data_IF_702377670714
#
_entry.id   IF_702377670714
#
_cell.length_a   1.000
_cell.length_b   1.000
_cell.length_c   1.000
_cell.angle_alpha   90.00
_cell.angle_beta   90.00
_cell.angle_gamma   90.00
#
_symmetry.space_group_name_H-M   'P 1'
#
loop_
_entity.id
_entity.type
_entity.pdbx_description
1 polymer ?
#
# COMPACT_ATOMS: atom_id res chain seq x y z
N UNK A 1 80.38 -13.36 -32.43
CA UNK A 1 81.48 -12.81 -33.59
C UNK A 1 80.85 -11.92 -34.96
N UNK A 2 80.85 -10.86 -34.66
CA UNK A 2 81.38 -9.72 -34.40
C UNK A 2 80.82 -8.37 -34.95
N UNK A 3 80.73 -7.43 -33.30
CA UNK A 3 81.13 -6.53 -33.50
C UNK A 3 81.16 -5.22 -33.51
N UNK A 4 80.47 -3.64 -33.16
CA UNK A 4 80.96 -2.40 -33.78
C UNK A 4 80.04 -1.90 -32.81
N UNK A 5 79.43 -1.36 -31.91
CA UNK A 5 80.43 -0.04 -30.73
C UNK A 5 79.68 0.97 -31.14
N UNK A 6 78.85 2.01 -29.71
CA UNK A 6 78.83 3.37 -29.97
C UNK A 6 79.65 4.14 -29.69
N UNK A 7 79.45 5.02 -29.29
CA UNK A 7 79.04 5.87 -28.10
C UNK A 7 78.08 7.31 -28.45
N UNK A 8 77.18 7.44 -27.43
CA UNK A 8 77.28 8.43 -25.88
C UNK A 8 77.03 9.89 -26.47
N UNK A 9 76.14 10.86 -25.74
CA UNK A 9 75.65 11.28 -25.02
C UNK A 9 74.66 11.50 -24.12
N UNK A 10 74.99 11.85 -22.46
CA UNK A 10 73.87 11.94 -21.68
C UNK A 10 74.23 13.32 -21.46
N UNK A 11 72.91 14.39 -21.21
CA UNK A 11 72.78 14.94 -20.42
C UNK A 11 71.45 15.15 -19.25
N UNK A 12 71.80 15.79 -18.38
CA UNK A 12 70.78 15.83 -17.25
C UNK A 12 70.15 17.11 -16.74
N UNK A 13 69.06 17.43 -15.90
CA UNK A 13 68.75 18.27 -15.18
C UNK A 13 68.60 19.64 -15.68
N UNK A 14 67.75 20.70 -15.18
CA UNK A 14 67.68 20.92 -13.49
C UNK A 14 65.74 20.86 -13.06
N UNK A 15 65.51 20.38 -12.01
CA UNK A 15 64.21 20.48 -10.80
C UNK A 15 64.51 22.12 -10.67
N UNK A 16 63.28 23.19 -10.83
CA UNK A 16 63.23 24.30 -9.85
C UNK A 16 62.11 24.19 -9.91
N UNK A 17 61.78 24.82 -8.10
CA UNK A 17 60.50 24.83 -7.15
C UNK A 17 60.06 26.10 -7.76
N UNK A 18 58.81 26.45 -7.23
CA UNK A 18 58.60 27.37 -7.08
C UNK A 18 57.17 27.77 -6.04
N UNK A 19 57.42 28.26 -5.26
CA UNK A 19 56.33 28.18 -3.77
C UNK A 19 55.66 29.60 -3.84
N UNK A 20 54.31 29.30 -2.79
CA UNK A 20 53.26 30.46 -2.49
C UNK A 20 52.34 30.99 -3.08
N UNK A 21 51.03 30.89 -2.51
CA UNK A 21 50.46 31.39 -1.43
C UNK A 21 49.13 30.94 -1.29
N UNK A 22 48.30 30.68 -0.51
CA UNK A 22 46.71 29.52 -0.19
C UNK A 22 45.57 30.36 -0.39
N UNK A 23 44.55 29.37 -0.75
CA UNK A 23 43.01 30.04 -0.10
C UNK A 23 42.66 29.47 0.61
N UNK A 24 42.32 29.91 1.90
CA UNK A 24 41.12 29.84 2.68
C UNK A 24 40.51 28.78 2.45
N UNK A 25 40.41 27.98 3.78
CA UNK A 25 39.59 26.75 4.31
C UNK A 25 38.56 27.59 5.11
N UNK A 26 37.45 27.58 4.96
CA UNK A 26 36.50 27.82 6.17
C UNK A 26 35.93 26.39 7.13
N UNK A 27 36.85 25.95 8.13
CA UNK A 27 36.04 25.18 8.90
C UNK A 27 34.91 25.24 9.77
N UNK A 28 34.13 24.47 9.72
CA UNK A 28 32.96 24.30 10.76
C UNK A 28 32.25 22.84 10.73
N UNK A 29 32.90 21.83 10.61
CA UNK A 29 32.38 20.90 11.10
C UNK A 29 31.80 21.14 12.42
N UNK A 30 30.31 21.21 12.85
CA UNK A 30 29.41 20.76 14.15
C UNK A 30 28.43 20.33 13.59
N UNK A 31 28.43 18.58 13.56
CA UNK A 31 27.20 17.98 13.81
C UNK A 31 26.25 17.99 15.06
N UNK A 32 25.31 18.63 15.05
CA UNK A 32 24.15 19.01 16.23
C UNK A 32 22.98 17.96 15.64
N UNK A 33 22.70 16.85 15.99
CA UNK A 33 21.63 16.30 16.08
C UNK A 33 20.83 16.92 17.04
N UNK A 34 19.36 16.97 16.38
CA UNK A 34 18.93 17.73 17.10
C UNK A 34 17.25 16.92 17.07
N UNK A 35 17.12 16.29 18.33
CA UNK A 35 15.72 15.86 18.66
C UNK A 35 15.09 16.34 18.67
N UNK A 36 13.79 16.45 17.84
CA UNK A 36 12.52 17.15 17.51
C UNK A 36 11.78 16.71 18.99
N UNK A 37 11.03 17.10 20.10
CA UNK A 37 10.31 16.46 21.08
C UNK A 37 9.20 17.85 20.89
N UNK A 38 8.05 17.49 20.60
CA UNK A 38 6.64 17.82 21.06
C UNK A 38 6.38 19.61 21.04
N UNK A 39 5.24 19.34 20.15
CA UNK A 39 3.86 20.34 21.14
C UNK A 39 3.97 22.14 20.88
N UNK A 40 2.59 22.03 19.54
CA UNK A 40 2.28 23.71 20.14
C UNK A 40 2.14 25.26 19.42
N UNK A 41 0.86 25.30 19.35
CA UNK A 41 0.85 26.06 17.95
C UNK A 41 0.38 27.45 17.95
N UNK A 42 0.41 27.88 16.67
CA UNK A 42 -0.31 28.99 16.63
C UNK A 42 0.09 30.58 16.47
N UNK A 43 0.62 31.23 15.94
CA UNK A 43 1.06 32.91 15.78
C UNK A 43 1.14 33.21 14.46
N UNK A 44 0.99 34.22 14.15
CA UNK A 44 0.96 35.15 13.07
C UNK A 44 0.04 34.82 11.77
N UNK A 45 -1.12 34.67 10.99
CA UNK A 45 -1.40 35.68 9.80
C UNK A 45 -0.82 36.51 9.33
N UNK A 46 -0.32 37.32 8.13
CA UNK A 46 -1.31 37.36 6.89
C UNK A 46 -0.01 37.77 6.04
N UNK A 47 -0.53 37.98 4.96
CA UNK A 47 -1.50 37.44 3.54
C UNK A 47 -0.50 37.58 2.49
N UNK A 48 -0.97 36.40 1.19
CA UNK A 48 -0.60 37.02 0.05
C UNK A 48 -1.42 36.92 -0.97
N UNK A 49 -1.89 37.69 -1.80
CA UNK A 49 -2.42 37.82 -3.10
C UNK A 49 -3.09 36.85 -3.65
N UNK A 50 -4.43 37.00 -3.89
CA UNK A 50 -5.22 36.54 -4.77
C UNK A 50 -5.07 36.44 -6.21
N UNK A 51 -5.09 35.60 -7.29
CA UNK A 51 -5.21 35.39 -8.83
C UNK A 51 -6.75 34.81 -8.42
N UNK A 52 -7.71 35.40 -9.40
CA UNK A 52 -8.98 34.70 -9.64
C UNK A 52 -9.20 33.84 -10.88
N UNK A 53 -9.35 32.67 -11.06
CA UNK A 53 -9.52 31.93 -11.68
C UNK A 53 -10.24 30.71 -11.16
N UNK A 54 -11.12 29.90 -11.85
CA UNK A 54 -11.12 28.48 -11.20
C UNK A 54 -12.48 28.09 -10.30
N UNK A 55 -12.93 29.09 -9.89
CA UNK A 55 -13.84 28.98 -8.36
C UNK A 55 -15.00 29.41 -8.59
N UNK A 56 -15.35 30.15 -9.92
CA UNK A 56 -16.81 30.33 -10.48
C UNK A 56 -17.55 29.45 -10.99
N UNK A 57 -16.79 28.19 -11.90
CA UNK A 57 -17.30 27.53 -12.42
C UNK A 57 -18.35 26.30 -11.61
N UNK A 58 -18.01 26.20 -10.15
CA UNK A 58 -18.81 24.90 -9.50
C UNK A 58 -19.99 25.43 -8.37
N UNK A 59 -19.89 26.99 -8.16
CA UNK A 59 -20.69 27.42 -7.61
C UNK A 59 -22.64 27.13 -7.66
N UNK A 60 -22.66 27.13 -9.06
CA UNK A 60 -24.19 27.39 -9.77
C UNK A 60 -24.51 26.24 -9.96
N UNK A 61 -23.53 24.96 -9.79
CA UNK A 61 -24.30 23.56 -9.74
C UNK A 61 -24.81 23.10 -8.31
N UNK A 62 -24.00 23.72 -7.37
CA UNK A 62 -24.54 23.70 -5.82
C UNK A 62 -26.20 24.42 -5.65
N UNK A 63 -26.54 25.40 -6.20
CA UNK A 63 -27.36 26.28 -5.33
C UNK A 63 -28.91 25.71 -6.39
N UNK A 64 -28.67 24.80 -7.12
CA UNK A 64 -29.97 24.13 -7.51
C UNK A 64 -30.69 23.02 -7.52
N UNK A 65 -29.32 21.92 -6.02
CA UNK A 65 -30.11 20.80 -5.65
C UNK A 65 -30.48 21.18 -4.33
N UNK A 66 -30.45 22.35 -3.32
CA UNK A 66 -31.04 22.59 -2.17
C UNK A 66 -32.37 23.67 -1.68
N UNK A 67 -33.16 22.66 -2.61
CA UNK A 67 -34.70 23.34 -2.46
C UNK A 67 -35.47 21.79 -2.11
N UNK A 68 -34.75 20.39 -1.99
CA UNK A 68 -35.79 19.84 -1.70
C UNK A 68 -35.52 19.56 -0.23
N UNK A 69 -36.40 19.20 0.44
CA UNK A 69 -36.69 18.27 2.18
C UNK A 69 -35.28 17.09 2.42
N UNK A 70 -34.76 17.06 2.77
CA UNK A 70 -33.89 15.71 2.58
C UNK A 70 -34.91 14.30 2.58
N UNK A 71 -35.54 13.53 1.80
CA UNK A 71 -35.73 12.61 2.08
C UNK A 71 -34.83 11.63 1.99
N UNK A 72 -34.85 10.55 2.86
CA UNK A 72 -33.84 9.81 3.29
C UNK A 72 -33.49 9.28 1.40
N UNK A 73 -32.69 9.43 1.54
CA UNK A 73 -31.80 8.91 -0.18
C UNK A 73 -32.18 7.07 0.04
N UNK A 74 -33.63 6.71 -1.03
CA UNK A 74 -33.32 5.40 -1.00
C UNK A 74 -32.43 4.57 -1.80
N UNK A 75 -31.40 3.69 -1.22
CA UNK A 75 -30.38 3.14 -1.78
C UNK A 75 -30.61 1.73 -2.30
N UNK A 76 -30.26 1.00 -3.61
CA UNK A 76 -29.95 0.18 -3.91
C UNK A 76 -29.19 -1.00 -3.14
N UNK A 77 -30.35 -1.71 -2.72
CA UNK A 77 -30.23 -3.10 -1.74
C UNK A 77 -30.64 -4.25 -2.17
N UNK A 78 -29.33 -5.29 -1.54
CA UNK A 78 -29.42 -6.53 -3.04
C UNK A 78 -30.02 -7.41 -1.43
N UNK A 79 -30.99 -8.19 -2.20
CA UNK A 79 -31.32 -9.36 -0.75
C UNK A 79 -31.56 -10.44 -1.84
N UNK A 80 -30.89 -11.46 -1.08
CA UNK A 80 -30.79 -12.66 -2.02
C UNK A 80 -31.43 -14.07 -0.83
N UNK A 81 -31.63 -15.29 -1.46
CA UNK A 81 -32.46 -16.49 -1.29
C UNK A 81 -31.71 -17.55 -1.77
N UNK A 82 -30.99 -18.26 -1.47
CA UNK A 82 -30.22 -19.79 -1.69
C UNK A 82 -30.49 -20.65 -1.17
N UNK A 83 -32.26 -20.79 -0.62
CA UNK A 83 -32.47 -22.38 -0.23
C UNK A 83 -33.24 -23.02 -1.47
N UNK A 84 -33.42 -22.32 -2.30
CA UNK A 84 -34.44 -23.39 -3.30
C UNK A 84 -35.50 -22.72 -2.97
N UNK A 85 -36.94 -23.65 -4.21
CA UNK A 85 -37.72 -22.55 -4.26
C UNK A 85 -38.70 -23.18 -5.49
N UNK A 86 -39.60 -23.22 -6.11
CA UNK A 86 -40.18 -22.72 -7.21
C UNK A 86 -40.90 -21.21 -7.24
N UNK A 87 -41.56 -20.68 -6.29
CA UNK A 87 -42.01 -19.20 -6.29
C UNK A 87 -42.13 -18.93 -5.08
N UNK A 88 -40.79 -17.65 -4.79
CA UNK A 88 -40.20 -16.99 -3.89
C UNK A 88 -40.40 -15.98 -3.94
N UNK A 89 -41.32 -15.14 -3.05
CA UNK A 89 -41.63 -13.87 -2.68
C UNK A 89 -41.00 -12.50 -1.26
N UNK A 90 -40.64 -11.82 -1.71
CA UNK A 90 -40.39 -10.94 0.01
C UNK A 90 -40.98 -9.76 0.37
N UNK A 91 -41.56 -9.79 1.59
CA UNK A 91 -42.43 -8.79 2.42
C UNK A 91 -41.27 -8.09 3.50
N UNK A 92 -41.58 -6.86 3.65
CA UNK A 92 -40.81 -5.94 4.91
C UNK A 92 -41.46 -4.82 5.61
N UNK A 93 -40.63 -4.37 6.20
CA UNK A 93 -41.44 -2.53 6.70
C UNK A 93 -41.33 -1.84 5.88
N UNK A 94 -40.36 -1.60 4.49
CA UNK A 94 -40.41 -0.80 3.54
C UNK A 94 -41.42 -0.93 2.66
N UNK A 95 -42.61 -2.37 2.69
CA UNK A 95 -43.87 -2.02 1.87
C UNK A 95 -44.77 -2.51 2.67
N UNK A 96 -44.41 -1.77 4.40
CA UNK A 96 -45.88 -1.80 5.43
C UNK A 96 -46.18 -3.59 5.06
N UNK A 97 -45.81 -4.54 4.54
CA UNK A 97 -46.12 -5.66 4.68
C UNK A 97 -47.82 -5.96 3.90
N UNK A 98 -47.77 -5.28 3.04
CA UNK A 98 -48.47 -5.06 2.47
C UNK A 98 -48.91 -5.74 1.33
N UNK A 99 -47.73 -6.03 0.33
CA UNK A 99 -47.41 -7.11 -1.03
C UNK A 99 -45.97 -8.00 -1.19
N UNK A 100 -46.50 -8.52 -1.90
CA UNK A 100 -45.29 -9.67 -2.08
C UNK A 100 -44.87 -9.33 -3.48
N UNK A 101 -43.41 -8.79 -2.98
CA UNK A 101 -42.34 -8.67 -4.10
C UNK A 101 -42.01 -9.82 -4.39
N UNK A 102 -42.11 -10.07 -6.19
CA UNK A 102 -41.62 -11.45 -6.18
C UNK A 102 -40.02 -11.26 -6.79
N UNK A 103 -39.34 -12.15 -6.48
CA UNK A 103 -37.71 -12.48 -6.43
C UNK A 103 -37.38 -12.99 -8.18
N UNK A 104 -36.53 -12.74 -8.68
CA UNK A 104 -35.94 -13.31 -9.58
C UNK A 104 -35.12 -14.21 -9.69
N UNK A 105 -35.60 -15.45 -10.42
CA UNK A 105 -34.82 -16.71 -10.11
C UNK A 105 -33.67 -16.56 -10.73
N UNK A 106 -32.28 -16.85 -10.65
CA UNK A 106 -31.49 -17.23 -11.38
C UNK A 106 -30.58 -18.37 -11.62
N UNK A 107 -29.91 -18.94 -11.43
CA UNK A 107 -29.68 -20.55 -11.70
C UNK A 107 -29.58 -21.44 -10.59
N UNK A 108 -29.09 -20.46 -9.13
CA UNK A 108 -28.99 -21.33 -7.86
C UNK A 108 -29.90 -20.69 -6.59
N UNK A 109 -30.01 -19.05 -7.39
CA UNK A 109 -30.47 -18.10 -6.25
C UNK A 109 -31.30 -17.34 -6.36
N UNK A 110 -32.59 -16.77 -5.81
CA UNK A 110 -33.32 -15.81 -5.90
C UNK A 110 -33.09 -14.58 -5.83
N UNK A 111 -33.44 -13.47 -6.37
CA UNK A 111 -32.94 -11.95 -6.01
C UNK A 111 -33.77 -10.72 -6.35
N UNK A 112 -33.81 -9.79 -5.39
CA UNK A 112 -34.21 -8.77 -5.44
C UNK A 112 -33.86 -7.22 -5.51
N UNK A 113 -33.23 -6.36 -5.82
CA UNK A 113 -32.61 -4.91 -6.05
C UNK A 113 -33.87 -4.16 -4.86
N UNK A 114 -33.96 -3.67 -4.14
CA UNK A 114 -34.62 -2.93 -3.87
C UNK A 114 -34.40 -1.43 -3.14
N UNK A 115 -34.50 -0.63 -3.52
CA UNK A 115 -34.77 0.95 -2.65
C UNK A 115 -34.62 1.12 -1.60
N UNK A 116 -33.64 1.12 -0.69
CA UNK A 116 -34.26 1.16 1.05
C UNK A 116 -33.78 2.33 1.17
N UNK A 117 -34.52 3.22 1.88
CA UNK A 117 -33.37 4.34 3.15
C UNK A 117 -32.93 3.76 3.51
N UNK A 118 -31.64 4.37 4.63
CA UNK A 118 -30.54 4.35 5.63
C UNK A 118 -31.85 4.23 7.11
N UNK A 119 -31.36 2.80 7.54
CA UNK A 119 -31.90 2.87 8.86
C UNK A 119 -32.28 1.18 8.59
N UNK A 120 -32.90 0.71 9.53
CA UNK A 120 -32.99 -1.12 10.39
C UNK A 120 -34.32 -0.91 9.30
N UNK A 121 -34.51 -2.40 8.51
CA UNK A 121 -35.42 -2.73 7.92
C UNK A 121 -36.23 -4.20 7.95
N UNK A 122 -37.04 -4.20 8.33
CA UNK A 122 -37.28 -5.98 8.36
C UNK A 122 -37.85 -6.61 7.62
N UNK A 123 -37.76 -8.01 7.35
CA UNK A 123 -38.27 -8.41 6.41
C UNK A 123 -37.97 -9.93 6.34
N UNK A 124 -39.25 -10.90 5.27
CA UNK A 124 -39.46 -12.05 5.55
C UNK A 124 -40.27 -12.73 4.05
N UNK A 125 -39.44 -13.83 3.90
CA UNK A 125 -39.68 -14.36 2.48
C UNK A 125 -40.61 -15.39 3.00
N UNK A 126 -41.62 -15.53 1.39
CA UNK A 126 -42.75 -15.92 1.14
C UNK A 126 -42.38 -17.27 0.40
N UNK A 127 -42.31 -18.76 0.71
CA UNK A 127 -41.77 -19.69 -0.54
C UNK A 127 -42.72 -20.84 -0.49
N UNK A 128 -42.93 -20.77 -2.05
CA UNK A 128 -43.87 -22.25 -2.27
C UNK A 128 -45.42 -22.33 -0.81
N UNK A 129 -45.89 -21.11 -0.74
CA UNK A 129 -46.81 -20.67 0.24
C UNK A 129 -46.75 -20.90 1.41
N UNK A 130 -45.30 -20.59 2.20
CA UNK A 130 -45.02 -20.57 3.44
C UNK A 130 -43.97 -19.54 3.86
N UNK A 131 -43.86 -19.01 4.94
CA UNK A 131 -43.66 -17.89 5.61
C UNK A 131 -42.00 -18.80 6.36
N UNK A 132 -41.18 -17.90 5.55
CA UNK A 132 -39.55 -18.69 6.16
C UNK A 132 -39.21 -17.34 6.06
N UNK A 133 -37.58 -17.56 6.99
CA UNK A 133 -36.45 -16.70 7.08
C UNK A 133 -35.48 -17.12 6.94
N UNK A 134 -34.45 -16.54 6.74
CA UNK A 134 -33.09 -16.85 5.93
C UNK A 134 -32.08 -17.05 6.99
N UNK A 135 -31.74 -18.34 7.64
CA UNK A 135 -30.97 -18.30 8.75
C UNK A 135 -29.53 -18.13 8.67
N UNK A 136 -28.95 -17.19 7.57
CA UNK A 136 -27.97 -17.25 7.53
C UNK A 136 -27.64 -16.15 7.66
N UNK A 137 -28.71 -14.69 7.73
CA UNK A 137 -29.01 -13.32 7.86
C UNK A 137 -28.89 -13.01 8.79
N UNK A 138 -29.20 -11.55 9.44
CA UNK A 138 -29.65 -11.40 10.97
C UNK A 138 -31.08 -11.90 11.24
N UNK A 139 -31.68 -11.67 12.35
CA UNK A 139 -33.16 -12.27 12.34
C UNK A 139 -33.47 -10.91 13.63
N UNK A 140 -34.27 -10.83 13.54
CA UNK A 140 -35.18 -10.09 15.16
C UNK A 140 -36.66 -10.76 14.93
N UNK A 141 -37.33 -11.57 16.47
CA UNK A 141 -38.55 -11.25 17.26
C UNK A 141 -39.05 -9.98 17.06
N UNK A 142 -40.51 -10.08 16.39
CA UNK A 142 -41.33 -9.08 16.54
C UNK A 142 -41.59 -9.24 17.42
N UNK A 143 -42.63 -8.47 18.42
CA UNK A 143 -43.78 -8.47 19.64
C UNK A 143 -44.71 -9.10 19.49
N UNK A 144 -45.09 -9.69 18.36
CA UNK A 144 -45.85 -10.84 17.68
C UNK A 144 -45.32 -12.15 18.06
N UNK A 145 -44.32 -12.48 18.78
CA UNK A 145 -43.44 -13.81 18.36
C UNK A 145 -43.06 -14.20 16.76
N UNK A 146 -43.59 -12.74 16.02
CA UNK A 146 -42.50 -13.55 14.26
C UNK A 146 -40.78 -13.21 14.51
N UNK A 147 -40.50 -14.26 14.07
CA UNK A 147 -38.89 -14.11 13.04
C UNK A 147 -38.97 -13.15 12.01
N UNK A 148 -38.85 -11.85 11.68
CA UNK A 148 -38.07 -11.96 10.50
C UNK A 148 -35.96 -11.87 10.62
N UNK A 149 -36.36 -11.36 9.50
CA UNK A 149 -34.83 -10.98 8.90
C UNK A 149 -34.41 -9.27 9.03
N UNK A 150 -33.60 -9.28 9.35
CA UNK A 150 -32.88 -7.49 9.68
C UNK A 150 -31.74 -7.19 8.76
N UNK A 151 -32.03 -5.96 8.22
CA UNK A 151 -31.10 -5.75 7.50
C UNK A 151 -30.88 -4.11 7.92
N UNK A 152 -28.97 -3.69 8.00
CA UNK A 152 -29.14 -2.60 8.70
C UNK A 152 -28.01 -1.82 6.85
N UNK A 153 -29.11 -0.82 6.08
CA UNK A 153 -28.60 0.15 5.38
C UNK A 153 -27.69 1.54 5.94
N UNK A 154 -26.60 1.16 5.47
CA UNK A 154 -25.89 2.60 6.44
C UNK A 154 -25.30 3.79 4.85
N UNK A 155 -25.35 4.74 5.52
CA UNK A 155 -24.05 5.27 4.32
C UNK A 155 -23.13 4.86 4.12
N UNK A 156 -22.15 3.98 4.51
CA UNK A 156 -20.92 3.90 4.51
C UNK A 156 -21.00 2.74 3.46
N UNK A 157 -22.08 1.80 3.25
CA UNK A 157 -22.74 0.46 2.41
C UNK A 157 -22.30 0.87 0.64
N UNK A 158 -22.70 2.51 0.27
CA UNK A 158 -22.09 2.86 -1.11
C UNK A 158 -20.99 3.48 -1.27
N UNK A 159 -20.43 4.04 -0.43
CA UNK A 159 -18.91 4.72 -0.29
C UNK A 159 -18.14 3.73 -0.16
N UNK A 160 -17.43 3.20 -1.55
CA UNK A 160 -16.81 1.86 -1.76
C UNK A 160 -15.89 1.69 -0.81
N UNK A 161 -15.07 3.36 -0.56
CA UNK A 161 -13.98 2.84 0.06
C UNK A 161 -14.00 3.22 1.89
N UNK A 162 -15.15 3.28 2.13
CA UNK A 162 -15.94 3.20 3.83
C UNK A 162 -16.44 1.81 4.16
N UNK A 163 -17.02 1.44 2.74
CA UNK A 163 -17.32 -0.62 2.94
C UNK A 163 -16.26 -0.77 3.24
N UNK A 164 -15.43 -1.09 2.16
CA UNK A 164 -14.16 -1.52 2.19
C UNK A 164 -13.23 -1.81 3.64
N UNK A 165 -13.17 -0.71 4.13
CA UNK A 165 -12.82 0.27 5.34
C UNK A 165 -13.38 -0.87 6.48
N UNK A 166 -14.78 -0.75 6.79
CA UNK A 166 -15.64 -1.53 7.70
C UNK A 166 -15.31 -2.92 7.36
N UNK A 167 -15.11 -3.64 6.28
CA UNK A 167 -15.34 -5.08 6.25
C UNK A 167 -13.52 -5.34 6.55
N UNK A 168 -12.70 -4.36 6.01
CA UNK A 168 -11.49 -5.29 6.57
C UNK A 168 -11.27 -4.96 8.26
N UNK A 169 -12.18 -3.97 8.68
CA UNK A 169 -12.04 -4.03 10.52
C UNK A 169 -12.80 -5.14 10.91
N UNK A 170 -14.02 -5.34 10.65
CA UNK A 170 -14.66 -6.71 10.86
C UNK A 170 -13.47 -8.07 10.88
N UNK A 171 -13.24 -8.09 9.50
CA UNK A 171 -11.85 -9.18 9.78
C UNK A 171 -11.18 -9.36 10.27
N UNK A 172 -11.10 -8.17 11.06
CA UNK A 172 -9.58 -7.87 11.94
C UNK A 172 -8.93 -8.62 12.85
N UNK A 173 -10.30 -9.14 13.54
CA UNK A 173 -10.09 -9.92 14.72
C UNK A 173 -8.94 -10.88 14.38
N UNK A 174 -8.10 -11.12 13.51
CA UNK A 174 -6.51 -11.67 12.83
C UNK A 174 -5.85 -11.23 12.23
N UNK A 175 -6.16 -9.81 11.73
CA UNK A 175 -4.78 -9.06 10.46
C UNK A 175 -5.22 -7.91 10.12
N UNK A 176 -5.50 -6.72 11.44
CA UNK A 176 -5.19 -5.20 10.59
C UNK A 176 -3.82 -4.85 10.54
N UNK A 177 -3.09 -6.14 10.13
CA UNK A 177 -1.46 -5.86 9.91
C UNK A 177 -1.52 -5.25 8.86
N UNK A 178 -2.01 -5.31 7.31
CA UNK A 178 -1.86 -5.69 5.75
C UNK A 178 -1.47 -4.26 5.52
N UNK A 179 -0.52 -3.66 5.58
CA UNK A 179 0.07 -2.54 4.54
C UNK A 179 1.87 -2.59 4.84
N UNK A 180 2.20 -2.83 6.20
CA UNK A 180 3.58 -2.79 6.69
C UNK A 180 4.29 -3.97 6.75
N UNK A 181 5.41 -3.86 5.83
CA UNK A 181 6.14 -4.74 5.73
C UNK A 181 6.90 -5.30 6.67
N UNK A 182 6.28 -4.65 7.88
CA UNK A 182 6.96 -4.89 9.07
C UNK A 182 6.31 -6.04 10.01
N UNK A 183 7.03 -7.43 10.90
CA UNK A 183 6.67 -8.09 11.06
C UNK A 183 5.68 -7.13 12.49
N UNK A 184 4.41 -8.29 12.75
CA UNK A 184 3.12 -6.80 13.56
C UNK A 184 3.80 -7.49 15.27
N UNK A 185 2.95 -6.09 15.56
CA UNK A 185 3.94 -5.93 17.09
C UNK A 185 4.84 -4.66 17.69
N UNK A 186 4.80 -4.76 18.86
CA UNK A 186 6.42 -3.75 18.25
C UNK A 186 7.52 -3.73 18.28
N UNK A 187 8.45 -3.10 17.91
CA UNK A 187 10.14 -3.82 17.63
C UNK A 187 10.34 -3.98 19.67
N UNK A 188 10.85 -5.07 19.52
CA UNK A 188 11.82 -5.39 20.67
C UNK A 188 12.95 -6.11 20.31
N UNK A 189 13.60 -6.03 21.55
CA UNK A 189 15.05 -7.17 21.96
C UNK A 189 14.74 -8.58 21.85
N UNK A 190 13.43 -8.84 22.69
CA UNK A 190 13.53 -10.09 23.39
C UNK A 190 13.53 -11.18 22.35
N UNK A 191 14.75 -12.30 22.80
CA UNK A 191 14.91 -13.31 21.90
C UNK A 191 13.79 -14.05 21.30
N UNK A 192 13.55 -14.54 19.85
CA UNK A 192 12.38 -15.13 19.52
C UNK A 192 12.16 -16.94 19.99
N UNK A 193 11.13 -17.12 20.89
CA UNK A 193 11.00 -18.60 21.66
C UNK A 193 10.41 -19.23 20.38
N UNK A 194 10.77 -20.05 20.12
CA UNK A 194 10.78 -21.27 19.16
C UNK A 194 9.48 -21.90 19.77
N UNK A 195 8.22 -22.04 19.15
CA UNK A 195 7.17 -22.88 18.93
C UNK A 195 7.38 -24.20 18.94
N UNK A 196 7.15 -25.41 19.43
CA UNK A 196 6.92 -26.44 19.12
C UNK A 196 6.15 -27.08 17.34
N UNK A 197 4.99 -26.10 17.24
CA UNK A 197 4.20 -26.06 15.92
C UNK A 197 5.42 -25.38 14.74
N UNK A 198 6.16 -24.69 15.30
CA UNK A 198 7.00 -24.45 13.61
C UNK A 198 8.58 -25.07 13.71
N UNK A 199 9.04 -26.26 14.49
CA UNK A 199 10.09 -27.12 14.64
C UNK A 199 9.99 -27.57 13.29
N UNK A 200 9.49 -27.99 12.75
CA UNK A 200 9.04 -28.65 11.17
C UNK A 200 9.11 -27.80 10.06
N UNK A 201 9.07 -26.17 9.68
CA UNK A 201 9.24 -25.18 8.68
C UNK A 201 10.90 -24.81 8.28
N UNK A 202 11.16 -25.52 7.00
CA UNK A 202 12.62 -25.41 5.94
C UNK A 202 12.84 -23.87 5.98
N UNK A 203 13.46 -23.48 5.93
CA UNK A 203 13.54 -21.84 5.85
C UNK A 203 13.22 -22.11 4.20
N UNK A 204 12.36 -20.49 3.43
CA UNK A 204 11.97 -20.79 2.21
C UNK A 204 13.30 -20.93 1.72
N UNK A 205 13.08 -21.70 0.02
CA UNK A 205 14.36 -21.72 -0.76
C UNK A 205 14.89 -20.30 -1.29
N UNK A 206 15.86 -20.16 -1.62
CA UNK A 206 16.37 -18.93 -2.15
C UNK A 206 16.05 -18.69 -3.60
N UNK A 207 15.64 -17.75 -4.15
CA UNK A 207 15.39 -17.17 -5.21
C UNK A 207 16.24 -17.05 -5.74
N UNK A 208 16.64 -17.96 -7.66
CA UNK A 208 17.67 -17.97 -8.28
C UNK A 208 17.72 -16.59 -8.89
N UNK A 209 16.70 -15.10 -8.92
CA UNK A 209 16.91 -14.07 -9.45
C UNK A 209 17.91 -13.36 -8.62
N UNK A 210 18.21 -13.42 -6.95
CA UNK A 210 18.99 -13.13 -6.65
C UNK A 210 20.38 -13.89 -6.69
N UNK A 211 20.90 -14.09 -7.55
CA UNK A 211 22.23 -15.00 -7.86
C UNK A 211 22.56 -14.28 -9.28
N UNK A 212 21.50 -13.24 -9.98
CA UNK A 212 22.18 -13.20 -11.20
C UNK A 212 22.88 -11.32 -10.81
N UNK A 213 23.60 -11.39 -10.11
CA UNK A 213 25.03 -10.01 -10.11
C UNK A 213 24.83 -8.89 -10.59
N UNK A 214 24.41 -8.01 -11.19
CA UNK A 214 24.19 -7.19 -12.29
C UNK A 214 25.86 -6.31 -12.47
N UNK A 215 26.89 -6.38 -11.00
CA UNK A 215 28.18 -5.79 -11.64
C UNK A 215 28.56 -7.45 -11.72
N UNK A 216 28.44 -8.15 -12.04
CA UNK A 216 29.07 -9.60 -12.34
C UNK A 216 29.22 -9.52 -13.73
N UNK A 217 27.97 -9.06 -14.82
CA UNK A 217 27.48 -9.13 -16.04
C UNK A 217 28.85 -8.34 -16.67
N UNK A 218 28.89 -8.40 -18.48
CA UNK A 218 29.84 -7.46 -19.02
C UNK A 218 29.28 -6.85 -19.85
N UNK A 219 29.67 -5.26 -19.99
CA UNK A 219 28.65 -4.42 -20.82
C UNK A 219 29.82 -4.11 -21.64
N UNK A 220 28.79 -3.89 -23.00
CA UNK A 220 29.66 -3.66 -24.57
C UNK A 220 30.60 -2.58 -24.00
N UNK A 221 31.78 -2.90 -24.95
CA UNK A 221 32.92 -1.81 -24.92
C UNK A 221 32.50 -0.80 -25.35
N UNK A 222 31.24 -0.39 -25.96
CA UNK A 222 31.22 0.86 -26.61
C UNK A 222 30.12 1.94 -26.02
N UNK A 223 30.09 1.19 -25.02
CA UNK A 223 29.07 2.13 -23.95
C UNK A 223 29.91 2.48 -22.36
N UNK A 224 29.69 3.79 -22.18
CA UNK A 224 29.95 4.67 -20.98
C UNK A 224 30.29 3.48 -19.74
N UNK A 225 31.50 3.50 -18.98
CA UNK A 225 31.74 2.71 -18.23
C UNK A 225 31.16 2.52 -17.15
N UNK A 226 30.38 3.29 -16.45
CA UNK A 226 29.39 3.60 -15.17
C UNK A 226 27.91 3.58 -15.73
N UNK A 227 27.65 2.81 -17.08
CA UNK A 227 26.19 2.06 -17.34
C UNK A 227 26.46 1.02 -16.67
N UNK A 228 25.07 0.58 -16.19
CA UNK A 228 24.77 -0.62 -15.78
C UNK A 228 23.54 -1.16 -17.04
N UNK A 229 22.93 -2.18 -17.01
CA UNK A 229 22.07 -3.36 -17.45
C UNK A 229 20.74 -3.01 -16.63
N UNK A 230 19.25 -2.94 -17.03
CA UNK A 230 17.96 -2.69 -16.01
C UNK A 230 18.09 -3.99 -15.31
N UNK A 231 18.01 -3.75 -13.82
CA UNK A 231 17.77 -4.41 -12.89
C UNK A 231 16.57 -5.04 -12.83
N UNK A 232 16.41 -6.38 -12.25
CA UNK A 232 14.94 -6.93 -12.00
C UNK A 232 14.59 -6.27 -10.89
N UNK A 233 13.22 -5.75 -10.52
CA UNK A 233 13.05 -4.61 -9.59
C UNK A 233 13.00 -6.15 -7.97
N UNK A 234 13.22 -7.43 -8.37
CA UNK A 234 13.21 -8.20 -7.39
C UNK A 234 14.54 -8.34 -6.61
N UNK A 235 15.87 -7.77 -7.05
CA UNK A 235 17.06 -7.72 -6.50
C UNK A 235 17.48 -6.17 -6.13
N UNK A 236 16.68 -5.03 -6.07
CA UNK A 236 16.76 -4.13 -5.54
C UNK A 236 16.47 -4.10 -4.17
N UNK A 237 17.06 -3.33 -3.17
CA UNK A 237 17.23 -3.47 -1.96
C UNK A 237 18.06 -4.65 -1.28
N UNK A 238 18.70 -5.63 -1.55
CA UNK A 238 19.23 -6.40 -1.43
C UNK A 238 20.54 -6.19 -1.59
N UNK A 239 21.62 -7.07 -0.49
CA UNK A 239 22.73 -6.49 -0.52
C UNK A 239 23.86 -7.41 -1.24
N UNK A 240 24.44 -6.99 -1.56
CA UNK A 240 25.91 -7.94 -2.26
C UNK A 240 26.87 -7.44 -1.59
N UNK A 241 28.40 -8.49 -1.54
CA UNK A 241 29.28 -8.48 -1.10
C UNK A 241 30.19 -9.00 -1.70
N UNK A 242 31.77 -8.37 -2.05
CA UNK A 242 32.74 -9.18 -2.26
C UNK A 242 33.41 -9.83 -0.97
N UNK A 243 34.19 -10.80 -0.65
CA UNK A 243 35.03 -11.44 -0.10
C UNK A 243 36.35 -10.44 0.44
N UNK A 244 36.18 -9.95 1.64
CA UNK A 244 36.85 -8.77 1.94
C UNK A 244 38.63 -9.58 1.67
N UNK A 245 39.32 -8.23 1.35
CA UNK A 245 41.01 -8.43 0.38
C UNK A 245 41.70 -7.02 1.71
N UNK A 246 42.66 -7.49 1.81
CA UNK A 246 43.70 -6.35 1.93
C UNK A 246 42.56 -5.04 3.21
N UNK A 247 42.18 -5.84 4.31
CA UNK A 247 41.70 -4.94 5.60
C UNK A 247 40.30 -4.17 5.08
N UNK A 248 39.73 -4.39 3.66
CA UNK A 248 38.57 -3.50 3.30
C UNK A 248 37.78 -4.53 2.92
N UNK A 249 36.53 -4.00 3.14
CA UNK A 249 34.59 -4.33 3.22
C UNK A 249 34.81 -3.36 1.70
N UNK A 250 34.09 -4.46 0.61
CA UNK A 250 33.63 -4.05 -0.49
C UNK A 250 31.58 -4.23 -0.36
N UNK A 251 30.75 -3.36 -0.03
CA UNK A 251 29.86 -3.70 -0.31
C UNK A 251 28.92 -3.19 -1.18
N UNK A 252 27.59 -3.57 -1.96
CA UNK A 252 27.00 -2.99 -2.67
C UNK A 252 25.59 -3.52 -2.85
N UNK A 253 24.75 -2.19 -3.34
CA UNK A 253 23.22 -2.86 -3.06
C UNK A 253 22.86 -1.42 -4.56
N UNK A 254 21.37 -1.80 -5.26
CA UNK A 254 21.05 -1.46 -5.73
C UNK A 254 19.79 -0.73 -5.67
N UNK A 255 19.60 0.81 -5.73
CA UNK A 255 18.45 1.43 -5.11
C UNK A 255 17.90 2.00 -6.63
N UNK A 256 16.60 2.17 -6.11
CA UNK A 256 15.26 2.86 -7.31
C UNK A 256 15.49 4.12 -6.99
N UNK A 257 16.14 5.18 -7.84
CA UNK A 257 15.40 6.55 -7.12
C UNK A 257 14.33 7.08 -8.60
N UNK A 258 13.05 7.19 -7.67
CA UNK A 258 11.60 7.30 -8.89
C UNK A 258 11.83 6.21 -9.86
N UNK A 259 12.03 6.79 -11.26
CA UNK A 259 11.97 6.02 -12.39
C UNK A 259 13.40 5.64 -13.05
N UNK A 260 14.72 5.72 -12.07
CA UNK A 260 16.00 5.54 -12.16
C UNK A 260 16.29 4.60 -11.27
N UNK A 261 17.92 3.91 -11.43
CA UNK A 261 18.51 2.77 -10.73
C UNK A 261 20.06 2.96 -10.46
N UNK A 262 20.26 3.29 -9.26
CA UNK A 262 21.52 3.56 -8.56
C UNK A 262 22.02 2.12 -8.29
N UNK A 263 23.24 1.80 -8.69
CA UNK A 263 24.14 0.91 -8.19
C UNK A 263 25.49 1.40 -7.49
N UNK A 264 25.31 1.60 -5.75
CA UNK A 264 26.02 2.37 -5.03
C UNK A 264 27.34 0.93 -4.11
N UNK A 265 28.30 1.08 -4.56
CA UNK A 265 29.75 0.79 -3.87
C UNK A 265 30.21 1.65 -2.51
N UNK A 266 30.27 0.88 -1.81
CA UNK A 266 30.91 1.09 -0.57
C UNK A 266 32.35 0.39 -0.10
N UNK A 267 33.65 1.19 -0.15
CA UNK A 267 35.01 0.66 0.17
C UNK A 267 34.89 1.15 1.89
N UNK A 268 35.21 0.11 2.68
CA UNK A 268 35.13 0.46 4.12
C UNK A 268 36.09 -0.93 4.90
N UNK A 269 37.00 0.35 5.62
CA UNK A 269 38.15 -0.49 6.13
C UNK A 269 37.73 -1.22 7.60
N UNK A 270 38.09 -2.16 7.68
CA UNK A 270 37.74 -3.37 8.48
C UNK A 270 38.69 -2.90 10.07
#
# INVERSE_FOLDING_TARGET
MIYGEEPGANHQAPVTISTSTPYYVPSFWTRRILVGSTDDPGVFSLPDSKLPGDKEFVSWQQDLEDSARPAQQARPTVIRWSEGGEAVFISGSFNNWSAKIPLIKSHNDFVAILDLPEGEHQYKFFVDGQWVHDPSEPVVTSQLGTINNLIHVKKSDFEVFDALKLDSMESSETSCRDLTSSPPGPYGQEMYVFRSEERFKSPPILPPHLLQVILNKDTNISCDPALLPEPNHVMLNHLYALSIKDSVMVLSATHRYKKKYVTTLLYKPI
#
